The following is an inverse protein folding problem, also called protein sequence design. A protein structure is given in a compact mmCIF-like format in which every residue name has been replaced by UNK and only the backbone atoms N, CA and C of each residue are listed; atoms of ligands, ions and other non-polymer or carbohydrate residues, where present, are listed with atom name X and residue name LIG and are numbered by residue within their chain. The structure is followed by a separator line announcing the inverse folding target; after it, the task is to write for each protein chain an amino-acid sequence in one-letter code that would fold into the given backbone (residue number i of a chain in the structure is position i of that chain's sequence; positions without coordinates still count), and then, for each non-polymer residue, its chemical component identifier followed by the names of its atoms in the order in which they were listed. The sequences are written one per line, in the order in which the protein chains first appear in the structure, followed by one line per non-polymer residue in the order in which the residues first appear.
data_IF_497486506132
#
_entry.id   IF_497486506132
#
_cell.length_a   1.000
_cell.length_b   1.000
_cell.length_c   1.000
_cell.angle_alpha   90.00
_cell.angle_beta   90.00
_cell.angle_gamma   90.00
#
_symmetry.space_group_name_H-M   'P 1'
#
loop_
_entity.id
_entity.type
_entity.pdbx_description
1 polymer ?
#
# COMPACT_ATOMS: atom_id res chain seq x y z
N UNK A 1 -8.88 -5.43 10.65
CA UNK A 1 -9.24 -5.61 9.52
C UNK A 1 -7.84 -5.68 8.41
N UNK A 2 -7.75 -6.53 7.17
CA UNK A 2 -6.85 -6.59 6.78
C UNK A 2 -6.20 -4.93 6.07
N UNK A 3 -7.11 -4.42 5.31
CA UNK A 3 -6.63 -3.26 4.81
C UNK A 3 -6.27 -2.30 6.44
N UNK A 4 -6.67 -2.26 7.66
CA UNK A 4 -5.96 -1.55 8.30
C UNK A 4 -4.64 -2.37 8.61
N UNK A 5 -4.43 -3.52 8.84
CA UNK A 5 -3.09 -4.26 8.79
C UNK A 5 -2.20 -3.66 7.81
N UNK A 6 -2.11 -3.66 6.40
CA UNK A 6 -1.88 -3.17 5.67
C UNK A 6 -1.29 -1.73 5.55
N UNK A 7 -2.10 -0.85 5.68
CA UNK A 7 -2.08 0.51 5.98
C UNK A 7 -0.87 0.66 7.15
N UNK A 8 -1.01 -0.02 8.00
CA UNK A 8 0.43 -0.38 9.15
C UNK A 8 1.55 -0.62 9.07
N UNK A 9 1.58 -1.86 7.96
CA UNK A 9 2.58 -1.97 7.13
C UNK A 9 3.22 -1.02 6.59
N UNK A 10 2.43 -0.47 5.64
CA UNK A 10 3.44 0.27 5.38
C UNK A 10 3.96 1.81 5.72
N UNK A 11 2.96 2.21 7.26
CA UNK A 11 3.39 3.01 7.81
C UNK A 11 4.94 2.54 8.71
N UNK A 12 4.91 1.35 9.28
CA UNK A 12 6.40 0.95 9.36
C UNK A 12 7.51 0.69 8.55
N UNK A 13 7.08 0.80 7.17
CA UNK A 13 8.22 0.57 5.71
C UNK A 13 8.62 1.74 6.43
N UNK A 14 7.68 2.97 5.99
CA UNK A 14 8.11 4.26 6.21
C UNK A 14 8.91 4.88 7.11
N UNK A 15 8.91 4.39 8.18
CA UNK A 15 9.37 4.98 9.95
C UNK A 15 10.63 4.31 9.92
N UNK A 16 10.84 3.18 8.82
CA UNK A 16 12.21 2.40 8.33
C UNK A 16 13.52 2.69 7.93
N UNK A 17 12.47 4.10 7.00
CA UNK A 17 12.90 4.55 5.56
C UNK A 17 12.90 6.32 5.89
N UNK A 18 13.16 7.12 6.90
CA UNK A 18 12.52 8.26 7.12
C UNK A 18 13.38 9.48 6.05
N UNK A 19 14.57 9.14 5.58
CA UNK A 19 15.03 10.25 4.35
C UNK A 19 14.44 10.20 3.36
N UNK A 20 13.66 9.08 2.68
CA UNK A 20 13.23 8.67 1.54
C UNK A 20 11.63 9.14 1.51
N UNK A 21 10.79 9.72 2.50
CA UNK A 21 9.39 9.80 2.50
C UNK A 21 8.48 10.12 1.38
N UNK A 22 8.94 11.02 0.88
CA UNK A 22 8.53 10.84 -0.52
C UNK A 22 8.42 10.47 -2.10
N UNK A 23 8.92 9.22 -1.59
CA UNK A 23 9.52 8.23 -2.41
C UNK A 23 8.12 7.43 -2.60
N UNK A 24 7.70 7.23 -1.55
CA UNK A 24 6.47 6.00 -1.41
C UNK A 24 5.07 6.98 -1.72
N UNK A 25 5.50 8.49 -2.25
CA UNK A 25 3.60 9.24 -2.62
C UNK A 25 3.12 8.68 -3.61
N UNK A 26 2.06 8.57 -3.83
CA UNK A 26 1.16 7.51 -4.32
C UNK A 26 -0.60 8.31 -4.63
N UNK A 27 -1.22 8.47 -5.38
CA UNK A 27 -2.06 9.18 -5.82
C UNK A 27 -3.30 7.96 -6.50
N UNK A 28 -4.00 7.67 -5.61
CA UNK A 28 -5.24 6.82 -6.83
C UNK A 28 -4.68 5.60 -7.03
N UNK A 29 -3.57 5.00 -7.12
CA UNK A 29 -2.95 4.07 -7.77
C UNK A 29 -4.47 2.36 -7.31
N UNK A 30 -4.13 1.85 -8.12
CA UNK A 30 -4.81 0.28 -8.46
C UNK A 30 -3.44 -0.39 -8.79
N UNK A 31 -2.81 -1.27 -7.90
CA UNK A 31 -2.21 -2.65 -8.62
C UNK A 31 -3.16 -3.38 -9.07
N UNK A 32 -2.86 -4.09 -10.16
CA UNK A 32 -3.53 -5.07 -10.98
C UNK A 32 -2.73 -6.06 -11.42
N UNK A 33 -1.59 -6.15 -11.30
CA UNK A 33 -0.76 -7.24 -11.76
C UNK A 33 0.24 -7.53 -10.64
N UNK A 34 0.85 -8.72 -10.63
CA UNK A 34 2.22 -8.78 -9.55
C UNK A 34 3.25 -7.91 -10.35
N UNK A 35 3.93 -6.85 -8.80
CA UNK A 35 5.00 -6.17 -9.19
C UNK A 35 6.02 -7.06 -8.64
N UNK A 36 7.59 -6.72 -9.71
CA UNK A 36 8.72 -7.53 -9.49
C UNK A 36 9.40 -6.38 -9.31
N UNK A 37 10.17 -6.47 -7.78
CA UNK A 37 10.87 -5.41 -7.78
C UNK A 37 12.17 -5.50 -8.38
N UNK A 38 13.05 -4.31 -9.42
CA UNK A 38 13.90 -3.72 -9.75
C UNK A 38 15.51 -4.10 -9.11
N UNK A 39 16.21 -4.91 -9.49
CA UNK A 39 17.58 -5.12 -8.96
C UNK A 39 17.33 -6.37 -7.67
N UNK A 40 17.98 -5.98 -6.26
CA UNK A 40 18.73 -7.07 -5.87
C UNK A 40 17.60 -6.81 -5.19
N UNK A 41 17.14 -7.39 -3.70
CA UNK A 41 16.22 -6.78 -2.97
C UNK A 41 16.71 -6.36 -1.67
N UNK A 42 16.28 -5.32 -1.11
CA UNK A 42 16.43 -4.47 0.00
C UNK A 42 15.73 -4.91 1.14
N UNK A 43 16.04 -6.28 1.56
CA UNK A 43 15.65 -6.80 2.91
C UNK A 43 16.35 -6.36 3.88
N UNK A 44 15.81 -6.57 4.93
CA UNK A 44 16.24 -6.23 6.42
C UNK A 44 17.52 -7.27 6.83
N UNK A 45 17.36 -8.98 5.89
CA UNK A 45 18.26 -9.43 6.28
C UNK A 45 19.76 -9.48 4.96
N UNK A 46 19.65 -8.37 4.45
CA UNK A 46 20.59 -8.50 3.35
C UNK A 46 21.82 -7.34 3.80
N UNK A 47 21.67 -7.47 4.83
CA UNK A 47 22.95 -6.58 5.20
C UNK A 47 24.26 -6.30 4.80
N UNK A 48 24.60 -6.74 3.77
CA UNK A 48 25.49 -6.37 2.81
C UNK A 48 25.11 -5.58 1.84
N UNK A 49 24.28 -5.56 1.45
CA UNK A 49 23.49 -4.64 0.36
C UNK A 49 23.26 -3.18 0.52
N UNK A 50 24.23 -2.70 -0.24
CA UNK A 50 24.05 -1.00 -0.10
C UNK A 50 23.20 -0.39 -0.77
N UNK A 51 21.69 -0.95 -0.20
CA UNK A 51 19.90 -0.16 -1.15
C UNK A 51 20.36 1.23 -0.73
N UNK A 52 19.91 2.15 -1.56
CA UNK A 52 19.75 4.14 -1.36
C UNK A 52 18.37 3.62 -0.79
N UNK A 53 17.97 4.80 -0.17
CA UNK A 53 16.70 4.76 0.37
C UNK A 53 16.06 5.15 -0.44
N UNK A 54 15.93 5.27 -1.20
CA UNK A 54 15.17 5.97 -2.67
C UNK A 54 14.79 4.48 -3.24
N UNK A 55 16.02 3.04 -3.38
CA UNK A 55 15.75 1.71 -3.66
C UNK A 55 14.85 1.09 -2.84
N UNK A 56 15.30 1.46 -1.28
CA UNK A 56 14.09 0.81 -0.69
C UNK A 56 13.18 0.78 -0.94
N UNK A 57 12.93 2.46 -0.86
CA UNK A 57 11.41 2.51 -1.43
C UNK A 57 11.00 2.32 -2.03
N UNK A 58 11.03 2.06 -3.34
CA UNK A 58 10.28 1.46 -4.39
C UNK A 58 10.58 -0.14 -4.07
N UNK A 59 11.21 -0.90 -3.51
CA UNK A 59 11.72 -2.17 -2.94
C UNK A 59 9.88 -2.28 -2.10
N UNK A 60 10.02 -1.54 -0.96
CA UNK A 60 8.67 -1.59 0.04
C UNK A 60 7.28 -1.54 -0.85
N UNK A 61 7.43 -0.49 -1.68
CA UNK A 61 6.03 -0.64 -2.72
C UNK A 61 5.81 -1.38 -2.93
N UNK A 62 6.94 -2.32 -3.94
CA UNK A 62 6.16 -3.60 -4.63
C UNK A 62 6.12 -4.17 -3.92
N UNK A 63 6.74 -4.99 -2.97
CA UNK A 63 5.86 -5.58 -2.09
C UNK A 63 4.94 -5.32 -1.40
N UNK A 64 4.53 -4.51 -0.79
CA UNK A 64 3.07 -3.90 -0.41
C UNK A 64 2.29 -3.95 -1.41
N UNK A 65 2.23 -3.89 -2.64
CA UNK A 65 1.41 -3.58 -3.69
C UNK A 65 0.79 -5.55 -4.19
N UNK A 66 1.49 -6.63 -4.16
CA UNK A 66 1.99 -7.38 -3.82
C UNK A 66 0.80 -8.41 -2.97
N UNK A 67 1.25 -7.82 -1.50
CA UNK A 67 0.42 -8.02 -0.33
C UNK A 67 -1.52 -7.73 -0.74
N UNK A 68 -1.33 -6.73 -1.22
CA UNK A 68 -2.84 -5.78 -1.12
C UNK A 68 -3.59 -6.70 -2.19
N UNK A 69 -2.87 -7.61 -3.29
CA UNK A 69 -3.46 -8.38 -3.73
C UNK A 69 -3.81 -9.76 -3.73
N UNK A 70 -2.87 -9.89 -2.51
CA UNK A 70 -2.98 -10.93 -1.95
C UNK A 70 -1.84 -12.40 -2.75
N UNK A 71 -1.04 -11.54 -3.20
CA UNK A 71 -0.12 -12.30 -3.91
C UNK A 71 1.22 -13.28 -3.55
N UNK A 72 1.10 -12.70 -1.68
CA UNK A 72 1.78 -13.18 -1.14
C UNK A 72 1.72 -14.50 -0.45
N UNK A 73 0.01 -14.71 -0.66
CA UNK A 73 -0.43 -16.08 -0.77
C UNK A 73 -1.38 -16.49 -1.78
N UNK A 74 -0.56 -17.57 -2.36
CA UNK A 74 -1.10 -17.17 -3.53
C UNK A 74 -1.24 -19.08 -3.69
N UNK A 75 -2.40 -19.60 -4.62
CA UNK A 75 -2.84 -21.09 -4.17
C UNK A 75 -2.25 -21.27 -5.79
N UNK A 76 -2.03 -22.80 -5.98
CA UNK A 76 -1.66 -23.41 -6.93
C UNK A 76 -3.04 -24.52 -7.80
N UNK A 77 -3.66 -23.98 -8.32
CA UNK A 77 -4.45 -25.57 -9.14
C UNK A 77 -4.41 -25.27 -10.40
N UNK A 78 -4.20 -26.63 -10.62
CA UNK A 78 -4.23 -26.96 -12.50
C UNK A 78 -3.04 -26.29 -12.77
N UNK A 79 -1.69 -26.30 -12.48
CA UNK A 79 -0.65 -25.35 -12.41
C UNK A 79 -0.66 -23.72 -12.65
N UNK A 80 -1.83 -23.15 -12.39
CA UNK A 80 -2.38 -21.54 -12.54
C UNK A 80 -1.66 -21.23 -11.16
N UNK A 81 -0.59 -20.23 -10.46
CA UNK A 81 -0.92 -19.56 -9.64
C UNK A 81 -2.00 -17.92 -9.33
N UNK A 82 -2.96 -18.36 -8.38
CA UNK A 82 -4.12 -17.29 -8.19
C UNK A 82 -4.07 -16.83 -6.73
N UNK A 83 -4.24 -15.26 -6.32
CA UNK A 83 -4.20 -14.80 -5.32
C UNK A 83 -5.46 -15.23 -4.59
N UNK A 84 -4.95 -15.66 -3.44
CA UNK A 84 -6.60 -16.03 -2.39
C UNK A 84 -6.42 -14.79 -1.46
N UNK A 85 -6.07 -14.00 -0.78
CA UNK A 85 -6.31 -13.42 0.23
C UNK A 85 -5.97 -11.79 -0.51
N UNK A 86 -6.76 -11.37 -1.29
CA UNK A 86 -6.53 -9.99 -1.60
C UNK A 86 -7.69 -8.96 -1.58
N UNK A 87 -7.81 -7.58 -1.36
CA UNK A 87 -8.61 -6.99 -1.05
C UNK A 87 -9.20 -7.06 -2.76
N UNK A 88 -10.45 -6.86 -3.42
CA UNK A 88 -10.93 -6.43 -3.98
C UNK A 88 -11.13 -4.92 -4.82
N UNK A 89 -10.61 -5.06 -5.96
CA UNK A 89 -10.09 -3.59 -6.58
C UNK A 89 -9.47 -2.74 -5.75
N UNK A 90 -8.24 -2.87 -5.02
CA UNK A 90 -7.43 -2.03 -4.46
C UNK A 90 -7.71 -0.80 -5.25
N UNK A 91 -7.71 0.29 -4.07
CA UNK A 91 -6.71 1.60 -4.41
C UNK A 91 -6.42 2.14 -3.49
N UNK A 92 -4.75 2.60 -3.48
CA UNK A 92 -3.97 3.46 -2.66
C UNK A 92 -3.90 4.90 -3.01
N UNK A 93 -3.37 5.35 -1.45
CA UNK A 93 -2.60 6.82 -1.41
C UNK A 93 -2.23 6.97 -1.01
N UNK A 94 -1.14 7.22 -1.09
CA UNK A 94 0.08 7.75 0.28
C UNK A 94 0.83 9.18 -0.08
N UNK A 95 0.23 9.91 0.83
CA UNK A 95 0.58 11.62 1.09
C UNK A 95 1.93 11.59 2.02
N UNK A 96 2.90 12.43 1.78
CA UNK A 96 4.12 13.09 2.52
C UNK A 96 4.34 14.30 2.60
N UNK A 97 4.00 14.80 3.61
CA UNK A 97 4.33 16.33 3.24
C UNK A 97 5.54 16.53 4.77
N UNK A 98 6.41 16.73 4.37
CA UNK A 98 7.41 16.79 5.50
C UNK A 98 7.15 15.51 6.21
N UNK A 99 7.51 15.50 7.34
CA UNK A 99 7.27 13.83 8.23
C UNK A 99 6.02 13.86 8.48
N UNK A 100 4.84 14.27 7.96
CA UNK A 100 3.68 13.63 8.20
C UNK A 100 3.41 12.86 7.14
N UNK A 101 2.61 11.72 7.35
CA UNK A 101 2.23 10.82 6.42
C UNK A 101 0.94 10.40 6.65
N UNK A 102 0.55 10.29 5.24
CA UNK A 102 -1.25 9.35 5.30
C UNK A 102 -1.28 8.12 4.40
N UNK A 103 -1.52 7.15 4.89
CA UNK A 103 -1.69 6.23 3.93
C UNK A 103 -3.22 5.79 3.79
N UNK A 104 -3.61 5.56 2.91
CA UNK A 104 -5.59 5.07 2.62
C UNK A 104 -5.58 4.04 1.82
N UNK A 105 -5.88 3.09 1.66
CA UNK A 105 -6.61 1.81 1.41
C UNK A 105 -7.86 2.17 1.07
N UNK A 106 -8.57 1.49 0.13
CA UNK A 106 -9.68 1.35 -0.35
C UNK A 106 -9.72 0.33 -1.10
N UNK A 107 -11.19 -0.63 -0.87
CA UNK A 107 -11.78 -1.69 -1.48
C UNK A 107 -13.03 -1.45 -2.00
N UNK A 108 -13.58 -2.42 -2.68
CA UNK A 108 -14.08 -2.74 -3.21
C UNK A 108 -15.45 -3.32 -1.80
N UNK A 109 -16.69 -3.02 -1.38
CA UNK A 109 -17.47 -3.61 -0.48
C UNK A 109 -18.24 -4.78 -0.90
N UNK A 110 -19.19 -5.83 -0.22
CA UNK A 110 -19.43 -6.88 -1.20
C UNK A 110 -21.44 -6.15 -0.56
N UNK A 111 -21.30 -5.02 -0.36
CA UNK A 111 -22.40 -4.54 -0.71
C UNK A 111 -22.51 -2.93 -0.72
N UNK A 112 -23.57 -2.43 -1.55
CA UNK A 112 -23.51 -0.81 -1.41
C UNK A 112 -24.41 -0.29 -0.14
N UNK A 113 -23.14 0.85 0.05
CA UNK A 113 -23.90 1.68 1.17
C UNK A 113 -23.93 3.06 1.00
N UNK A 114 -24.95 3.70 1.73
CA UNK A 114 -25.60 4.77 1.65
C UNK A 114 -24.29 6.18 2.43
N UNK A 115 -23.69 5.43 3.15
CA UNK A 115 -22.57 6.76 4.15
C UNK A 115 -21.73 7.27 3.30
N UNK A 116 -21.46 8.25 3.25
CA UNK A 116 -19.71 8.75 3.03
C UNK A 116 -18.85 7.98 2.67
N UNK A 117 -17.95 8.34 1.72
CA UNK A 117 -16.24 7.53 2.24
C UNK A 117 -16.25 7.84 2.82
N UNK A 118 -15.15 7.20 3.55
CA UNK A 118 -14.34 7.64 4.62
C UNK A 118 -12.95 7.91 4.81
N UNK A 119 -12.59 7.62 2.92
CA UNK A 119 -11.48 8.77 2.66
C UNK A 119 -11.86 8.82 1.06
N UNK A 120 -11.70 9.77 0.71
CA UNK A 120 -11.30 10.46 -0.87
C UNK A 120 -10.57 9.66 -1.47
N UNK A 121 -9.86 8.51 -1.10
CA UNK A 121 -9.06 7.69 -1.83
C UNK A 121 -9.71 6.80 -2.86
N UNK A 122 -9.81 6.87 -4.47
CA UNK A 122 -10.03 5.84 -5.11
C UNK A 122 -11.73 6.35 -5.45
N UNK A 123 -11.75 7.68 -5.09
CA UNK A 123 -13.76 8.05 -5.35
C UNK A 123 -13.38 8.98 -6.53
N UNK A 124 -14.63 8.68 -7.02
CA UNK A 124 -14.72 9.59 -8.68
C UNK A 124 -14.24 8.78 -9.98
N UNK A 125 -14.13 7.28 -9.69
CA UNK A 125 -12.86 6.67 -10.93
C UNK A 125 -13.71 5.83 -11.58
N UNK A 126 -14.92 5.45 -10.89
CA UNK A 126 -15.79 4.62 -11.81
C UNK A 126 -15.89 3.18 -10.90
N UNK A 127 -14.62 2.56 -9.69
CA UNK A 127 -14.08 1.44 -9.23
C UNK A 127 -15.47 0.89 -8.30
N UNK A 128 -15.90 1.83 -7.82
CA UNK A 128 -16.76 0.88 -6.63
C UNK A 128 -18.02 1.36 -6.76
N UNK A 129 -18.69 1.16 -7.66
CA UNK A 129 -20.29 0.56 -8.17
C UNK A 129 -20.69 2.10 -8.21
N UNK A 130 -21.84 2.22 -8.57
CA UNK A 130 -22.30 3.43 -8.29
C UNK A 130 -22.92 4.64 -7.36
N UNK A 131 -22.43 5.62 -7.83
CA UNK A 131 -21.78 6.71 -6.51
C UNK A 131 -20.86 6.48 -5.56
N UNK A 132 -20.07 5.82 -6.07
CA UNK A 132 -19.00 5.38 -5.08
C UNK A 132 -19.66 4.28 -3.74
N UNK A 133 -21.12 3.61 -4.07
CA UNK A 133 -21.38 2.92 -2.75
C UNK A 133 -20.80 1.93 -2.37
N UNK A 134 -19.87 1.14 -3.24
CA UNK A 134 -19.57 0.09 -2.53
C UNK A 134 -18.11 0.44 -2.25
N UNK A 135 -17.52 1.51 -2.59
CA UNK A 135 -16.11 1.80 -1.78
C UNK A 135 -16.21 1.95 -0.14
N UNK A 136 -15.00 1.00 0.04
CA UNK A 136 -14.25 1.37 1.62
C UNK A 136 -13.54 1.55 1.51
N UNK A 137 -12.78 2.20 3.30
CA UNK A 137 -11.50 2.32 2.85
C UNK A 137 -11.29 2.55 4.41
N UNK A 138 -9.37 2.48 4.82
CA UNK A 138 -9.11 3.12 5.98
C UNK A 138 -8.38 3.99 5.51
N UNK A 139 -7.75 5.13 6.65
CA UNK A 139 -6.45 5.66 6.11
C UNK A 139 -6.38 6.11 7.53
N UNK A 140 -4.74 6.34 7.74
CA UNK A 140 -4.22 6.16 9.02
C UNK A 140 -3.13 7.24 8.94
N UNK A 141 -2.72 8.18 9.71
CA UNK A 141 -1.83 9.78 9.60
C UNK A 141 -1.42 8.82 10.89
N UNK A 142 0.41 9.52 10.84
CA UNK A 142 1.35 9.48 11.38
C UNK A 142 1.93 10.80 10.90
N UNK A 143 3.03 10.69 12.23
CA UNK A 143 4.48 11.69 12.00
C UNK A 143 5.34 10.81 11.80
N UNK A 144 6.50 10.97 10.75
CA UNK A 144 7.57 9.93 10.94
C UNK A 144 8.93 11.02 11.51
N UNK A 145 9.82 10.30 12.43
CA UNK A 145 10.93 11.40 12.69
C UNK A 145 11.84 11.51 11.88
N UNK A 146 12.61 12.67 11.26
CA UNK A 146 13.57 12.25 10.33
C UNK A 146 14.62 11.80 10.21
N UNK A 147 15.88 11.55 9.81
CA UNK A 147 16.91 10.51 10.19
C UNK A 147 17.80 11.08 11.30
N UNK A 148 17.91 10.34 12.06
CA UNK A 148 18.58 10.76 13.57
C UNK A 148 18.20 11.46 13.97
N UNK A 149 16.70 11.37 14.61
CA UNK A 149 15.34 12.15 15.05
C UNK A 149 15.30 11.08 16.13
N UNK A 150 15.56 11.18 17.06
CA UNK A 150 15.25 10.40 18.07
C UNK A 150 14.06 10.41 18.86
N UNK A 151 12.71 9.08 18.57
CA UNK A 151 11.54 9.55 18.83
C UNK A 151 10.76 9.63 19.96
#
# INVERSE_FOLDING_TARGET
SQATALARDMLARMRSNPGALQNYALSHYSPTALVEPDGEPCSAHASDLSCTAQELAAYDVAQWFNALRGWAEVAVQAGNAEPVAGLVEPSVCIYAAGNSVTVAVAWRGLSAQAAPPASACGVGLGRYGMDDREHRAVELRSWVPGPGVLP
#
